data_IF_113634324826
#
_entry.id   IF_113634324826
#
_cell.length_a   1.000
_cell.length_b   1.000
_cell.length_c   1.000
_cell.angle_alpha   90.00
_cell.angle_beta   90.00
_cell.angle_gamma   90.00
#
_symmetry.space_group_name_H-M   'P 1'
#
loop_
_entity.id
_entity.type
_entity.pdbx_description
1 polymer ?
#
# COMPACT_ATOMS: atom_id res chain seq x y z
N UNK A 1 18.24 -37.98 -21.85
CA UNK A 1 19.24 -36.21 -21.86
C UNK A 1 18.67 -35.04 -22.21
N UNK A 2 17.13 -34.90 -22.17
CA UNK A 2 16.86 -33.43 -22.24
C UNK A 2 15.17 -33.03 -20.88
N UNK A 3 15.63 -33.40 -20.15
CA UNK A 3 14.83 -33.73 -18.99
C UNK A 3 15.03 -31.96 -18.35
N UNK A 4 16.56 -31.39 -18.33
CA UNK A 4 16.62 -30.16 -17.51
C UNK A 4 17.53 -29.20 -18.82
N UNK A 5 17.02 -29.25 -19.59
CA UNK A 5 17.26 -28.12 -20.39
C UNK A 5 16.63 -26.94 -20.50
N UNK A 6 17.17 -25.83 -20.08
CA UNK A 6 16.26 -24.18 -19.63
C UNK A 6 16.99 -23.00 -18.86
N UNK A 7 16.12 -22.09 -19.04
CA UNK A 7 16.90 -21.32 -18.04
C UNK A 7 16.56 -21.46 -16.81
N UNK A 8 17.55 -21.59 -15.51
CA UNK A 8 17.27 -21.62 -14.27
C UNK A 8 17.30 -19.90 -13.75
N UNK A 9 16.31 -19.97 -12.99
CA UNK A 9 16.38 -18.64 -12.37
C UNK A 9 16.37 -18.69 -11.02
N UNK A 10 16.89 -17.59 -9.63
CA UNK A 10 17.32 -17.72 -8.54
C UNK A 10 16.78 -16.58 -7.98
N UNK A 11 15.41 -16.51 -7.02
CA UNK A 11 15.17 -15.35 -5.93
C UNK A 11 16.81 -14.40 -5.75
N UNK A 12 16.70 -13.06 -6.00
CA UNK A 12 17.38 -12.47 -5.00
C UNK A 12 17.60 -12.29 -3.86
N UNK A 13 18.52 -11.95 -3.02
CA UNK A 13 18.62 -12.01 -1.52
C UNK A 13 17.72 -11.55 -1.01
N UNK A 14 17.34 -10.31 -1.17
CA UNK A 14 16.31 -9.65 -0.10
C UNK A 14 14.90 -10.09 -0.67
N UNK A 15 14.52 -10.69 -1.71
CA UNK A 15 12.81 -11.42 -2.22
C UNK A 15 12.36 -11.97 -1.48
N UNK A 16 11.28 -11.93 -1.23
CA UNK A 16 10.49 -12.88 -0.87
C UNK A 16 8.94 -13.49 -1.00
N UNK A 17 8.17 -14.15 -0.57
CA UNK A 17 6.70 -14.51 -1.33
C UNK A 17 5.87 -13.59 -0.70
N UNK A 18 5.11 -13.34 -0.72
CA UNK A 18 3.92 -12.89 -0.29
C UNK A 18 3.09 -13.31 0.28
N UNK A 19 2.58 -13.04 1.68
CA UNK A 19 1.46 -13.58 2.60
C UNK A 19 0.41 -12.82 2.21
N UNK A 20 -0.89 -13.84 1.41
CA UNK A 20 -2.13 -13.37 1.46
C UNK A 20 -3.06 -12.80 2.33
N UNK A 21 -3.90 -12.32 1.90
CA UNK A 21 -5.10 -11.26 3.10
C UNK A 21 -6.54 -11.15 2.23
N UNK A 22 -7.54 -10.88 3.26
CA UNK A 22 -8.55 -10.87 2.81
C UNK A 22 -8.65 -9.37 1.82
N UNK A 23 -9.36 -9.69 0.99
CA UNK A 23 -9.47 -8.26 0.21
C UNK A 23 -10.77 -7.46 0.34
N UNK A 24 -11.76 -8.16 1.81
CA UNK A 24 -12.82 -7.34 2.16
C UNK A 24 -12.87 -5.89 3.04
N UNK A 25 -11.74 -6.07 3.96
CA UNK A 25 -11.64 -4.72 4.23
C UNK A 25 -10.60 -3.90 3.91
N UNK A 26 -10.11 -4.14 3.29
CA UNK A 26 -9.43 -3.18 1.61
C UNK A 26 -10.26 -2.52 0.90
N UNK A 27 -11.53 -3.30 0.50
CA UNK A 27 -12.49 -2.64 -0.30
C UNK A 27 -13.33 -1.48 0.16
N UNK A 28 -13.82 -2.19 1.28
CA UNK A 28 -14.29 -0.81 2.74
C UNK A 28 -13.68 -0.19 2.96
N UNK A 29 -12.10 -0.07 2.94
CA UNK A 29 -11.76 1.32 3.24
C UNK A 29 -11.14 1.79 1.76
N UNK A 30 -11.32 1.44 0.78
CA UNK A 30 -11.77 1.80 -1.27
C UNK A 30 -12.84 2.64 -1.08
N UNK A 31 -13.99 2.29 -0.43
CA UNK A 31 -14.48 3.09 -0.45
C UNK A 31 -15.49 3.86 0.25
N UNK A 32 -14.80 4.18 1.36
CA UNK A 32 -15.11 5.12 2.39
C UNK A 32 -14.07 6.06 2.60
N UNK A 33 -12.90 5.48 2.36
CA UNK A 33 -11.87 7.03 3.05
C UNK A 33 -11.46 7.55 1.39
N UNK A 34 -11.37 6.66 0.41
CA UNK A 34 -10.85 6.72 -1.09
C UNK A 34 -11.60 7.24 -2.26
N UNK A 35 -12.68 7.65 -2.12
CA UNK A 35 -13.31 7.97 -2.49
C UNK A 35 -13.93 7.14 -3.90
N UNK A 36 -13.57 5.53 -3.90
CA UNK A 36 -13.71 5.08 -5.29
C UNK A 36 -15.37 4.70 -5.21
N UNK A 37 -15.46 5.65 -6.53
CA UNK A 37 -17.01 5.76 -6.77
C UNK A 37 -17.77 4.35 -7.23
N UNK A 38 -18.51 3.48 -6.85
CA UNK A 38 -18.82 2.30 -7.12
C UNK A 38 -19.45 2.36 -8.36
N UNK A 39 -19.39 0.78 -9.19
CA UNK A 39 -19.72 1.03 -10.62
C UNK A 39 -21.65 1.30 -10.60
N UNK A 40 -22.66 0.97 -9.59
CA UNK A 40 -23.85 1.10 -9.46
C UNK A 40 -24.56 2.47 -10.04
N UNK A 41 -23.45 3.70 -9.19
CA UNK A 41 -23.80 5.11 -8.99
C UNK A 41 -23.16 5.70 -10.75
N UNK A 42 -22.21 5.11 -11.38
CA UNK A 42 -21.52 5.87 -12.61
C UNK A 42 -22.51 5.60 -13.62
N UNK A 43 -22.54 6.90 -14.41
CA UNK A 43 -22.95 6.18 -16.07
C UNK A 43 -21.88 6.36 -16.91
N UNK A 44 -22.66 5.42 -17.79
CA UNK A 44 -21.85 4.96 -19.05
C UNK A 44 -20.32 5.96 -19.65
N UNK A 45 -21.21 7.34 -20.05
CA UNK A 45 -20.33 8.17 -19.95
C UNK A 45 -19.05 8.76 -19.24
N UNK A 46 -19.19 8.88 -17.92
CA UNK A 46 -18.76 8.44 -17.16
C UNK A 46 -17.19 7.85 -17.19
N UNK A 47 -17.56 6.35 -17.16
CA UNK A 47 -17.07 5.75 -16.45
C UNK A 47 -15.52 5.34 -18.08
N UNK A 48 -15.68 5.94 -18.97
CA UNK A 48 -14.89 5.75 -20.20
C UNK A 48 -13.60 7.58 -19.96
N UNK A 49 -14.12 8.40 -18.97
CA UNK A 49 -13.14 9.21 -18.76
C UNK A 49 -12.47 8.99 -17.03
N UNK A 50 -12.84 7.85 -16.47
CA UNK A 50 -12.47 7.37 -14.72
C UNK A 50 -11.43 6.69 -15.40
N UNK A 51 -10.62 6.75 -13.89
CA UNK A 51 -9.93 5.82 -14.31
C UNK A 51 -10.63 4.01 -12.98
N UNK A 52 -10.16 3.08 -13.69
CA UNK A 52 -10.96 1.86 -13.04
C UNK A 52 -9.67 1.24 -12.17
N UNK A 53 -10.28 0.89 -10.93
CA UNK A 53 -9.52 0.34 -9.82
C UNK A 53 -10.59 -1.07 -10.06
N UNK A 54 -8.85 -2.09 -9.92
CA UNK A 54 -9.51 -3.26 -9.56
C UNK A 54 -8.58 -3.73 -8.80
N UNK A 55 -9.33 -4.45 -7.66
CA UNK A 55 -8.85 -5.49 -6.36
C UNK A 55 -8.64 -7.01 -6.84
N UNK A 56 -7.58 -7.32 -6.88
CA UNK A 56 -7.33 -9.17 -7.12
C UNK A 56 -8.02 -9.59 -8.54
N UNK A 57 -8.10 -8.35 -9.38
CA UNK A 57 -8.58 -8.73 -10.57
C UNK A 57 -10.07 -8.51 -10.84
N UNK A 58 -10.79 -7.72 -9.62
CA UNK A 58 -12.75 -7.75 -9.53
C UNK A 58 -12.00 -5.96 -9.78
N UNK A 59 -13.36 -5.77 -10.63
CA UNK A 59 -13.44 -4.42 -10.76
C UNK A 59 -14.03 -3.81 -9.46
N UNK A 60 -13.93 -2.90 -8.90
CA UNK A 60 -14.44 -2.30 -7.69
C UNK A 60 -15.13 -1.22 -7.92
N UNK A 61 -14.61 -0.28 -8.51
CA UNK A 61 -15.14 1.08 -9.35
C UNK A 61 -14.01 1.69 -9.56
N UNK A 62 -14.17 2.91 -10.00
CA UNK A 62 -13.63 4.46 -10.44
C UNK A 62 -13.53 5.66 -9.76
N UNK A 63 -12.04 6.31 -10.05
CA UNK A 63 -11.78 7.18 -9.54
C UNK A 63 -11.33 8.25 -10.47
N UNK A 64 -10.99 9.77 -10.17
CA UNK A 64 -10.77 10.75 -10.72
C UNK A 64 -9.45 11.04 -10.84
N UNK A 65 -9.06 11.32 -9.63
CA UNK A 65 -7.71 11.51 -9.37
C UNK A 65 -6.62 10.24 -9.28
N UNK A 66 -5.63 9.39 -10.50
CA UNK A 66 -5.09 8.52 -10.22
C UNK A 66 -4.30 8.63 -9.12
N UNK A 67 -3.03 10.11 -8.87
CA UNK A 67 -1.85 10.44 -8.39
C UNK A 67 -2.49 10.57 -7.20
N UNK A 68 -3.30 11.50 -6.72
CA UNK A 68 -3.56 11.31 -4.84
C UNK A 68 -3.86 9.88 -4.57
N UNK A 69 -4.80 9.89 -5.58
CA UNK A 69 -4.94 8.33 -4.61
C UNK A 69 -3.90 7.30 -4.59
N UNK A 70 -2.81 7.30 -5.78
CA UNK A 70 -1.59 6.22 -5.55
C UNK A 70 -1.03 6.89 -4.20
N UNK A 71 -0.40 8.04 -4.18
CA UNK A 71 0.45 8.63 -3.03
C UNK A 71 -0.67 8.67 -1.62
N UNK A 72 -2.07 8.74 -1.01
CA UNK A 72 -2.38 8.39 -0.41
C UNK A 72 -2.37 6.88 0.00
N UNK A 73 -2.36 5.96 -1.42
CA UNK A 73 -2.56 4.52 -0.86
C UNK A 73 -1.03 4.18 -0.25
N UNK A 74 -0.13 4.53 -1.05
CA UNK A 74 1.46 4.03 0.04
C UNK A 74 1.81 4.88 0.77
N UNK A 75 1.08 6.16 1.04
CA UNK A 75 1.36 6.82 2.66
C UNK A 75 0.15 5.48 3.74
N UNK A 76 -0.48 5.45 3.18
CA UNK A 76 -1.68 4.12 3.98
C UNK A 76 -0.90 2.92 4.54
N UNK A 77 0.06 2.97 3.45
CA UNK A 77 0.94 1.62 3.54
C UNK A 77 2.10 1.36 4.16
N UNK A 78 2.44 2.72 4.32
CA UNK A 78 4.04 3.06 5.39
C UNK A 78 3.41 3.25 6.51
N UNK A 79 2.38 3.76 7.12
CA UNK A 79 1.84 4.12 8.24
C UNK A 79 1.17 2.61 8.70
N UNK A 80 1.01 1.42 8.05
CA UNK A 80 0.61 0.37 8.53
C UNK A 80 -1.16 0.32 8.22
N UNK A 81 -1.54 1.15 8.08
CA UNK A 81 -3.14 1.13 7.84
C UNK A 81 -3.26 -0.13 6.74
N UNK A 82 -2.51 -0.05 5.28
CA UNK A 82 -2.82 -0.88 4.48
C UNK A 82 -1.25 -1.74 5.36
N UNK A 83 -2.07 -3.14 5.19
CA UNK A 83 -0.50 -4.01 5.04
C UNK A 83 0.49 -3.90 4.01
N UNK A 84 1.53 -3.78 4.25
CA UNK A 84 3.25 -3.29 3.92
C UNK A 84 3.28 -4.27 2.65
N UNK A 85 2.75 -5.49 2.24
CA UNK A 85 2.76 -6.77 0.78
C UNK A 85 1.65 -6.11 0.33
N UNK A 86 1.04 -4.95 0.19
CA UNK A 86 -0.62 -4.88 -0.63
C UNK A 86 0.32 -4.22 -1.74
N UNK A 87 0.01 -4.67 -3.20
CA UNK A 87 0.82 -4.04 -4.11
C UNK A 87 -0.11 -3.32 -4.51
N UNK A 88 0.23 -2.10 -5.47
CA UNK A 88 -0.53 -1.10 -6.69
C UNK A 88 0.47 -0.96 -7.20
N UNK A 89 0.18 -0.74 -8.66
CA UNK A 89 0.15 -0.36 -9.67
C UNK A 89 -0.84 0.07 -10.86
N UNK A 90 -0.16 1.56 -11.28
CA UNK A 90 -0.78 2.31 -12.38
C UNK A 90 -0.38 1.87 -13.15
N UNK A 91 -1.41 0.94 -14.66
CA UNK A 91 -1.30 1.11 -16.12
C UNK A 91 -1.92 2.75 -16.31
N UNK A 92 -1.32 3.55 -17.05
CA UNK A 92 -1.58 4.74 -17.08
C UNK A 92 -1.79 4.42 -18.65
N UNK A 93 -1.26 3.57 -19.63
CA UNK A 93 -1.89 3.41 -20.67
C UNK A 93 -3.25 2.78 -21.13
N UNK A 94 -3.87 1.96 -20.12
CA UNK A 94 -5.45 1.42 -20.15
C UNK A 94 -6.05 2.56 -19.41
N UNK A 95 -5.44 3.33 -18.48
CA UNK A 95 -6.47 3.82 -17.14
C UNK A 95 -6.33 2.99 -16.73
N UNK A 96 -5.91 2.09 -15.51
CA UNK A 96 -6.22 1.40 -14.66
C UNK A 96 -5.04 1.42 -13.53
N UNK A 97 -6.23 1.12 -12.47
CA UNK A 97 -5.27 1.09 -11.13
C UNK A 97 -5.55 -0.62 -10.46
N UNK A 98 -4.30 -1.38 -9.95
CA UNK A 98 -4.57 -2.52 -9.91
C UNK A 98 -4.09 -2.92 -8.85
N UNK A 99 -4.58 -3.41 -8.06
CA UNK A 99 -4.54 -3.49 -6.62
C UNK A 99 -4.61 -5.18 -6.35
N UNK A 100 -3.34 -5.49 -5.41
CA UNK A 100 -3.22 -7.35 -5.38
C UNK A 100 -2.83 -7.40 -3.41
N UNK A 101 -3.94 -7.86 -2.91
CA UNK A 101 -3.82 -8.82 -1.49
C UNK A 101 -3.35 -9.62 -1.60
N UNK A 102 -3.21 -10.71 -2.58
CA UNK A 102 -3.20 -12.15 -2.59
C UNK A 102 -1.88 -12.93 -2.27
N UNK A 103 -1.72 -14.05 -1.72
CA UNK A 103 -0.42 -14.53 -1.78
C UNK A 103 0.05 -14.87 -3.07
N UNK A 104 2.02 -15.10 -2.48
CA UNK A 104 2.23 -15.93 -3.67
C UNK A 104 2.89 -15.13 -4.93
N UNK A 105 3.02 -13.86 -4.59
CA UNK A 105 3.18 -13.14 -5.31
C UNK A 105 5.29 -12.42 -4.81
N UNK A 106 6.23 -12.72 -5.74
CA UNK A 106 7.77 -12.72 -5.58
C UNK A 106 7.65 -11.15 -5.03
N UNK A 107 8.07 -10.20 -4.05
CA UNK A 107 8.36 -9.07 -3.59
C UNK A 107 9.75 -8.73 -3.35
N UNK A 108 10.25 -7.58 -3.14
CA UNK A 108 11.48 -7.12 -2.40
C UNK A 108 11.44 -5.44 -1.52
N UNK A 109 11.75 -5.50 -0.29
CA UNK A 109 11.54 -4.17 0.11
C UNK A 109 12.56 -3.38 -0.31
N UNK A 110 12.60 -1.76 -0.56
CA UNK A 110 13.16 -1.09 -1.17
C UNK A 110 12.94 0.18 -0.32
N UNK A 111 14.15 1.37 -0.36
CA UNK A 111 13.83 2.45 0.26
C UNK A 111 13.07 3.51 -0.69
N UNK A 112 12.17 3.74 -0.47
CA UNK A 112 11.39 5.04 -1.26
C UNK A 112 11.89 6.54 -0.72
N UNK A 113 12.22 7.38 -1.58
CA UNK A 113 12.38 9.16 -1.63
C UNK A 113 11.31 9.82 -0.89
N UNK A 114 10.76 10.80 0.01
CA UNK A 114 10.15 11.15 0.49
C UNK A 114 9.53 12.46 -0.52
N UNK A 115 8.88 13.22 -0.18
CA UNK A 115 8.19 14.29 -0.54
C UNK A 115 9.51 15.90 -1.00
N UNK A 116 10.32 15.38 0.67
CA UNK A 116 11.70 16.24 0.45
C UNK A 116 12.49 16.29 -0.66
N UNK A 117 12.72 14.90 -1.27
CA UNK A 117 13.75 14.33 -1.86
C UNK A 117 14.69 13.42 -1.03
N UNK A 118 14.60 13.17 0.33
CA UNK A 118 15.49 12.44 1.08
C UNK A 118 14.89 11.02 0.77
N UNK A 119 16.14 10.07 1.25
CA UNK A 119 15.78 8.71 1.66
C UNK A 119 15.55 8.52 2.50
N UNK A 120 14.23 7.63 2.18
CA UNK A 120 13.15 7.22 3.95
C UNK A 120 14.47 6.70 5.61
N UNK A 121 15.82 6.14 4.88
CA UNK A 121 16.29 6.05 6.02
C UNK A 121 16.55 7.16 7.21
N UNK A 122 16.98 8.68 5.88
CA UNK A 122 17.56 9.82 6.60
C UNK A 122 16.94 10.44 7.89
N UNK A 123 15.69 10.37 7.88
CA UNK A 123 14.79 10.76 8.71
C UNK A 123 14.78 9.55 10.29
N UNK A 124 15.65 8.68 10.18
CA UNK A 124 16.16 8.06 11.17
C UNK A 124 17.20 8.19 12.25
N UNK A 125 16.93 9.39 13.19
CA UNK A 125 18.30 9.59 14.16
C UNK A 125 18.44 8.34 15.00
N UNK A 126 18.04 7.54 15.55
CA UNK A 126 18.34 6.63 16.33
C UNK A 126 18.27 4.78 16.18
N UNK A 127 18.70 3.94 16.61
CA UNK A 127 18.88 3.03 16.68
C UNK A 127 17.72 2.24 15.87
N UNK A 128 17.77 1.70 14.86
CA UNK A 128 16.53 0.97 13.80
C UNK A 128 16.20 -0.47 14.44
N UNK A 129 15.11 -0.76 14.51
CA UNK A 129 14.35 -1.70 14.80
C UNK A 129 13.90 -2.13 13.75
N UNK A 130 13.68 -3.69 13.65
CA UNK A 130 12.58 -4.34 12.91
C UNK A 130 11.05 -3.41 12.11
N UNK A 131 10.46 -2.92 13.75
CA UNK A 131 9.49 -2.24 14.10
C UNK A 131 9.17 -1.03 13.10
N UNK A 132 10.64 -0.26 13.08
CA UNK A 132 10.65 0.64 12.12
C UNK A 132 10.57 0.38 11.09
N UNK A 133 11.66 -0.69 10.41
CA UNK A 133 11.63 -0.53 9.28
C UNK A 133 10.05 -1.11 8.66
N UNK A 134 9.49 -1.78 9.09
CA UNK A 134 8.52 -2.24 8.26
C UNK A 134 7.00 -1.64 8.84
N UNK A 135 6.73 -1.12 10.07
CA UNK A 135 5.49 -0.95 10.86
C UNK A 135 5.51 0.50 10.95
N UNK A 136 6.54 1.20 11.00
CA UNK A 136 6.96 2.61 10.87
C UNK A 136 6.55 2.82 12.62
N UNK A 137 6.58 1.88 13.76
CA UNK A 137 6.34 2.36 14.98
C UNK A 137 7.96 2.57 15.83
N UNK A 138 7.79 3.78 16.88
CA UNK A 138 8.77 4.49 17.56
C UNK A 138 8.14 3.70 19.11
N UNK A 139 6.75 3.76 18.91
CA UNK A 139 6.72 3.03 20.63
C UNK A 139 6.41 2.42 20.90
N UNK A 140 6.70 1.93 22.50
CA UNK A 140 6.73 0.19 22.63
C UNK A 140 5.23 -0.41 22.67
N UNK A 141 5.10 -1.59 22.19
CA UNK A 141 3.98 -2.37 22.55
C UNK A 141 2.66 -1.99 23.39
N UNK A 142 3.12 -1.89 24.21
CA UNK A 142 1.96 -1.16 25.61
C UNK A 142 1.20 -0.18 24.83
N UNK A 143 1.31 0.53 23.80
CA UNK A 143 0.38 1.70 23.43
C UNK A 143 -0.03 1.37 22.37
N UNK A 144 -0.26 0.24 22.13
CA UNK A 144 -1.38 -0.63 20.97
C UNK A 144 -2.38 -1.24 21.61
N UNK A 145 -2.97 -0.86 23.07
CA UNK A 145 -3.78 -1.23 23.66
C UNK A 145 -4.82 0.21 24.23
N UNK A 146 -4.29 1.01 22.86
CA UNK A 146 -5.09 2.22 23.03
C UNK A 146 -5.68 2.32 21.64
N UNK A 147 -7.09 2.03 21.60
CA UNK A 147 -7.92 1.51 20.72
C UNK A 147 -8.09 2.59 19.11
N UNK A 148 -6.76 3.05 18.82
CA UNK A 148 -6.52 3.81 17.51
C UNK A 148 -6.84 3.13 16.35
N UNK A 149 -7.20 1.73 15.90
CA UNK A 149 -8.11 1.27 14.83
C UNK A 149 -9.47 1.74 14.46
N UNK A 150 -10.07 2.21 16.17
CA UNK A 150 -11.86 2.11 15.78
C UNK A 150 -12.52 3.28 15.93
N UNK A 151 -11.88 4.50 15.89
CA UNK A 151 -12.57 5.79 16.39
C UNK A 151 -12.36 6.73 14.95
N UNK A 152 -12.87 6.88 13.94
CA UNK A 152 -12.85 8.20 12.61
C UNK A 152 -12.17 9.65 13.32
N UNK A 153 -12.90 9.55 14.40
CA UNK A 153 -12.52 11.19 15.02
C UNK A 153 -11.28 11.41 15.51
N UNK A 154 -10.69 10.34 16.31
CA UNK A 154 -9.25 9.80 16.51
C UNK A 154 -8.14 9.99 15.68
N UNK A 155 -8.72 9.49 14.53
CA UNK A 155 -7.17 9.29 13.53
C UNK A 155 -6.86 10.96 12.81
N UNK A 156 -8.07 11.63 12.46
CA UNK A 156 -8.18 13.15 11.96
C UNK A 156 -7.93 13.77 12.32
N UNK A 157 -7.60 14.38 14.04
CA UNK A 157 -6.96 15.30 14.39
C UNK A 157 -5.63 16.20 14.37
N UNK A 158 -5.38 16.89 13.27
CA UNK A 158 -4.20 17.75 13.04
C UNK A 158 -2.79 17.03 14.04
N UNK A 159 -2.75 16.96 15.13
CA UNK A 159 -1.70 16.53 15.59
C UNK A 159 -1.20 15.02 15.39
N UNK A 160 -2.49 14.08 14.89
CA UNK A 160 -2.28 12.47 14.94
C UNK A 160 -1.76 12.35 13.53
N UNK A 161 -2.53 13.24 12.45
CA UNK A 161 -1.44 12.98 11.12
C UNK A 161 -0.45 13.25 10.91
N UNK A 162 0.21 14.15 11.95
CA UNK A 162 1.99 14.56 12.56
C UNK A 162 2.56 13.51 13.04
N UNK A 163 2.06 12.69 13.59
CA UNK A 163 2.36 11.64 14.23
C UNK A 163 2.81 10.29 13.79
N UNK A 164 1.33 10.30 12.74
CA UNK A 164 1.30 8.95 11.95
C UNK A 164 2.62 9.21 10.65
N UNK A 165 2.79 10.43 10.23
CA UNK A 165 3.84 11.00 9.42
C UNK A 165 5.33 10.28 9.94
N UNK A 166 5.45 10.98 11.34
CA UNK A 166 6.67 10.98 11.41
C UNK A 166 7.25 9.09 11.94
N UNK A 167 6.38 8.54 12.56
CA UNK A 167 5.88 7.13 12.47
C UNK A 167 6.24 6.29 11.15
N UNK A 168 6.31 6.40 10.20
CA UNK A 168 6.34 6.21 8.55
C UNK A 168 7.44 4.78 8.80
N UNK A 169 7.21 3.65 8.06
CA UNK A 169 7.76 2.64 7.85
C UNK A 169 9.24 2.82 7.10
N UNK A 170 10.65 2.76 7.09
CA UNK A 170 11.33 3.21 6.25
C UNK A 170 11.65 2.35 5.04
N UNK A 171 10.99 0.83 5.08
CA UNK A 171 11.05 0.14 3.39
C UNK A 171 9.95 0.23 2.95
N UNK A 172 9.48 -0.14 1.58
CA UNK A 172 8.06 0.17 0.82
C UNK A 172 8.39 -1.34 0.39
N UNK A 173 7.12 -1.59 -0.11
CA UNK A 173 7.76 -3.23 -0.94
C UNK A 173 6.98 -2.98 -2.40
N UNK A 174 8.23 -3.52 -3.25
CA UNK A 174 7.71 -3.56 -4.57
C UNK A 174 7.14 -5.13 -5.26
N UNK A 175 6.28 -5.91 -5.97
CA UNK A 175 6.56 -6.85 -6.90
C UNK A 175 6.79 -6.94 -7.88
N UNK A 176 6.72 -7.73 -8.61
CA UNK A 176 6.59 -7.72 -10.06
C UNK A 176 5.82 -8.24 -11.05
#
# INVERSE_FOLDING_TARGET
DGGNIGFHKHMAMMSHITAGYSKEPLISLLHNEFNVKQLRTLKAKQLNRMIKVFVNGHWIGSIDDPILFTETFKEQRRISLIPAQTSIAWNIQENIIFINTDGGRLCRPIFYIDSERKPSYENYSHALTWNNLICGSNKKIDDFNTNIFYSKDKLYGEKKVETLIKNRAILDFIDS
#
